data_IF_690600094492
#
_entry.id   IF_690600094492
#
_cell.length_a   1.000
_cell.length_b   1.000
_cell.length_c   1.000
_cell.angle_alpha   90.00
_cell.angle_beta   90.00
_cell.angle_gamma   90.00
#
_symmetry.space_group_name_H-M   'P 1'
#
loop_
_entity.id
_entity.type
_entity.pdbx_description
1 polymer ?
#
# COMPACT_ATOMS: atom_id res chain seq x y z
N UNK A 1 19.84 -12.41 -2.20
CA UNK A 1 19.48 -12.33 -3.69
C UNK A 1 20.38 -11.60 -4.62
N UNK A 2 20.83 -12.09 -5.31
CA UNK A 2 22.21 -11.28 -6.12
C UNK A 2 21.32 -10.41 -8.01
N UNK A 3 21.97 -9.90 -7.85
CA UNK A 3 21.49 -9.04 -8.98
C UNK A 3 20.72 -9.67 -10.51
N UNK A 4 21.95 -10.55 -10.80
CA UNK A 4 21.49 -11.43 -11.60
C UNK A 4 20.17 -11.93 -11.17
N UNK A 5 20.05 -12.70 -10.27
CA UNK A 5 18.53 -13.29 -9.85
C UNK A 5 17.94 -12.61 -9.85
N UNK A 6 17.87 -11.37 -9.44
CA UNK A 6 16.47 -10.59 -9.51
C UNK A 6 16.66 -10.01 -11.09
N UNK A 7 17.27 -9.97 -12.02
CA UNK A 7 16.92 -9.83 -13.19
C UNK A 7 16.13 -11.11 -14.09
N UNK A 8 17.24 -12.32 -13.13
CA UNK A 8 16.08 -13.56 -14.07
C UNK A 8 14.74 -13.57 -13.10
N UNK A 9 14.47 -13.40 -12.31
CA UNK A 9 13.31 -13.80 -11.74
C UNK A 9 12.15 -11.77 -12.62
N UNK A 10 12.54 -11.14 -12.34
CA UNK A 10 12.25 -10.04 -13.56
C UNK A 10 11.57 -10.65 -15.12
N UNK A 11 12.48 -10.85 -15.62
CA UNK A 11 12.44 -11.32 -16.99
C UNK A 11 11.26 -12.18 -17.18
N UNK A 12 10.98 -13.50 -15.70
CA UNK A 12 9.98 -14.29 -15.78
C UNK A 12 8.62 -13.88 -15.11
N UNK A 13 8.76 -12.74 -14.32
CA UNK A 13 7.72 -11.81 -14.32
C UNK A 13 6.75 -11.10 -15.51
N UNK A 14 8.21 -10.87 -16.05
CA UNK A 14 7.39 -9.83 -17.66
C UNK A 14 6.91 -11.13 -18.63
N UNK A 15 7.43 -12.27 -18.48
CA UNK A 15 6.66 -13.59 -18.90
C UNK A 15 5.30 -13.24 -18.83
N UNK A 16 4.91 -13.25 -17.38
CA UNK A 16 3.75 -13.85 -17.17
C UNK A 16 3.00 -12.82 -17.36
N UNK A 17 3.53 -11.52 -17.36
CA UNK A 17 2.70 -10.30 -17.50
C UNK A 17 2.20 -10.60 -18.83
N UNK A 18 3.26 -10.84 -20.01
CA UNK A 18 3.22 -10.86 -21.06
C UNK A 18 2.07 -12.13 -22.32
N UNK A 19 1.99 -13.53 -21.22
CA UNK A 19 1.10 -14.14 -21.56
C UNK A 19 -0.23 -14.18 -20.88
N UNK A 20 -0.85 -13.11 -19.90
CA UNK A 20 -1.76 -12.37 -19.64
C UNK A 20 -2.12 -13.37 -18.49
N UNK A 21 -1.05 -14.31 -18.21
CA UNK A 21 -1.03 -14.82 -16.70
C UNK A 21 -1.71 -14.13 -15.53
N UNK A 22 -1.35 -12.96 -15.31
CA UNK A 22 -1.48 -11.83 -14.21
C UNK A 22 -1.18 -10.51 -14.70
N UNK A 23 -1.40 -9.82 -14.14
CA UNK A 23 -1.91 -7.71 -14.68
C UNK A 23 -0.72 -7.27 -13.79
N UNK A 24 -0.57 -7.38 -12.57
CA UNK A 24 0.64 -7.37 -11.34
C UNK A 24 1.09 -8.23 -10.28
N UNK A 25 2.50 -8.26 -10.20
CA UNK A 25 3.33 -8.78 -9.60
C UNK A 25 4.19 -7.67 -8.81
N UNK A 26 4.10 -7.76 -7.04
CA UNK A 26 4.70 -7.40 -6.52
C UNK A 26 6.31 -7.72 -6.15
N UNK A 27 7.53 -7.69 -7.03
CA UNK A 27 8.71 -8.41 -6.74
C UNK A 27 9.68 -7.64 -5.74
N UNK A 28 9.26 -8.42 -4.67
CA UNK A 28 10.83 -8.19 -3.52
C UNK A 28 11.33 -8.69 -3.10
N UNK A 29 12.77 -8.37 -2.06
CA UNK A 29 13.73 -8.96 -1.45
C UNK A 29 13.93 -8.85 -0.07
N UNK A 30 14.54 -9.91 0.28
CA UNK A 30 14.82 -9.48 1.70
C UNK A 30 16.36 -9.57 1.96
N UNK A 31 16.61 -8.71 2.79
CA UNK A 31 18.16 -7.98 3.14
C UNK A 31 17.83 -8.53 4.89
N UNK A 32 19.13 -9.12 4.96
CA UNK A 32 19.76 -9.42 6.26
C UNK A 32 20.98 -8.78 6.94
N UNK A 33 21.01 -8.59 8.16
CA UNK A 33 21.86 -8.13 8.81
C UNK A 33 21.98 -8.39 9.96
N UNK A 34 23.60 -8.55 10.79
CA UNK A 34 23.45 -8.80 12.36
C UNK A 34 23.14 -7.39 12.58
N UNK A 35 22.35 -7.52 13.93
CA UNK A 35 21.78 -6.34 14.91
C UNK A 35 22.64 -6.59 16.19
N UNK A 36 23.46 -5.60 16.81
CA UNK A 36 23.80 -5.39 17.99
C UNK A 36 23.20 -4.17 18.57
N UNK A 37 21.94 -4.14 19.52
CA UNK A 37 21.96 -2.79 19.92
C UNK A 37 20.38 -2.70 21.01
N UNK A 38 20.29 -1.66 21.49
CA UNK A 38 19.55 -1.95 22.39
C UNK A 38 17.75 -1.13 22.03
N UNK A 39 16.95 -1.41 22.36
CA UNK A 39 15.16 -1.32 22.11
C UNK A 39 15.53 0.31 22.25
N UNK A 40 16.09 1.38 22.10
CA UNK A 40 15.33 2.87 22.38
C UNK A 40 15.25 2.97 21.01
N UNK A 41 16.23 2.45 19.70
CA UNK A 41 16.37 3.23 18.22
C UNK A 41 14.86 3.00 17.63
N UNK A 42 14.08 2.46 17.84
CA UNK A 42 12.67 2.51 17.04
C UNK A 42 11.83 3.82 17.22
N UNK A 43 12.49 4.47 18.25
CA UNK A 43 11.96 6.34 18.47
C UNK A 43 12.28 7.27 17.12
N UNK A 44 13.49 6.80 16.91
CA UNK A 44 14.69 7.77 16.58
C UNK A 44 14.00 7.22 14.65
N UNK A 45 14.05 5.63 14.66
CA UNK A 45 13.38 5.80 13.23
C UNK A 45 12.01 5.82 12.91
N UNK A 46 10.90 6.14 13.83
CA UNK A 46 9.97 7.02 13.54
C UNK A 46 9.80 8.03 13.55
N UNK A 47 10.50 9.08 14.18
CA UNK A 47 10.97 10.24 14.20
C UNK A 47 11.36 10.77 12.34
N UNK A 48 12.33 10.07 11.95
CA UNK A 48 12.60 10.40 10.63
C UNK A 48 11.65 9.79 9.30
N UNK A 49 10.97 8.59 9.82
CA UNK A 49 10.55 8.16 8.42
C UNK A 49 8.79 8.85 8.38
N UNK A 50 8.29 8.65 9.85
CA UNK A 50 6.48 9.56 9.92
C UNK A 50 5.78 8.32 9.60
N UNK A 51 5.56 7.68 9.33
CA UNK A 51 4.81 6.56 8.84
C UNK A 51 3.57 6.85 9.75
N UNK A 52 2.42 6.94 9.15
CA UNK A 52 1.13 7.05 10.02
C UNK A 52 1.16 5.73 11.06
N UNK A 53 1.50 4.40 10.38
CA UNK A 53 0.90 2.95 10.88
C UNK A 53 2.41 2.60 11.29
N UNK A 54 2.86 3.22 12.62
CA UNK A 54 4.30 2.55 13.18
C UNK A 54 3.56 1.61 14.27
N UNK A 55 4.66 0.73 14.57
CA UNK A 55 4.52 -0.14 15.80
C UNK A 55 5.55 -0.94 15.93
N UNK A 56 5.87 -1.33 17.38
CA UNK A 56 7.08 -2.04 17.81
C UNK A 56 6.62 -3.04 19.05
N UNK A 57 6.46 -4.34 18.65
CA UNK A 57 6.20 -5.68 19.26
C UNK A 57 7.62 -6.31 19.56
N UNK A 58 7.67 -6.20 21.28
CA UNK A 58 8.79 -7.43 21.69
C UNK A 58 8.47 -8.80 22.22
N UNK A 59 8.84 -9.73 20.93
CA UNK A 59 8.75 -11.17 21.88
C UNK A 59 9.42 -11.76 22.59
N UNK A 60 9.49 -13.16 23.00
CA UNK A 60 10.65 -13.83 23.80
C UNK A 60 12.16 -14.05 22.71
N UNK A 61 11.90 -14.05 21.36
CA UNK A 61 12.80 -14.57 20.76
C UNK A 61 13.03 -13.24 20.19
N UNK A 62 12.90 -11.80 19.86
CA UNK A 62 13.35 -10.69 19.43
C UNK A 62 12.07 -9.84 19.50
N UNK A 63 12.01 -8.76 18.49
CA UNK A 63 11.50 -7.71 18.45
C UNK A 63 11.32 -7.30 16.97
N UNK A 64 9.69 -7.02 16.49
CA UNK A 64 9.17 -6.47 15.42
C UNK A 64 8.95 -5.09 15.42
N UNK A 65 9.80 -4.46 14.30
CA UNK A 65 9.75 -3.45 14.17
C UNK A 65 9.11 -2.95 13.01
N UNK A 66 8.06 -1.73 12.92
CA UNK A 66 7.33 -2.43 11.50
C UNK A 66 6.80 -0.29 11.30
N UNK A 67 7.05 0.38 9.85
CA UNK A 67 6.99 1.63 9.92
C UNK A 67 5.95 1.70 8.72
N UNK A 68 4.66 1.37 8.70
CA UNK A 68 4.01 1.10 7.64
C UNK A 68 3.56 2.58 7.14
N UNK A 69 3.00 2.37 5.69
CA UNK A 69 3.37 3.88 4.84
C UNK A 69 1.57 3.64 5.02
N UNK A 70 0.80 2.42 4.69
CA UNK A 70 -0.52 2.20 4.36
C UNK A 70 -0.78 1.10 5.38
N UNK A 71 -2.48 1.23 5.58
CA UNK A 71 -3.43 0.41 6.32
C UNK A 71 -3.62 -0.27 4.98
N UNK A 72 -3.66 -1.57 5.50
CA UNK A 72 -4.27 -2.88 4.77
C UNK A 72 -5.77 -3.04 4.95
N UNK A 73 -6.62 -2.80 6.11
CA UNK A 73 -7.81 -2.73 6.49
C UNK A 73 -8.06 -1.91 8.00
N UNK A 74 -9.55 -1.45 7.77
CA UNK A 74 -10.34 -0.86 9.21
C UNK A 74 -11.48 -1.46 9.64
N UNK A 75 -11.47 -2.21 10.54
CA UNK A 75 -12.82 -2.51 10.80
C UNK A 75 -13.15 -1.59 12.02
N UNK A 76 -14.34 -1.03 12.28
CA UNK A 76 -14.76 -0.37 13.56
C UNK A 76 -16.66 0.02 13.29
N UNK A 77 -17.27 -0.90 14.37
CA UNK A 77 -18.49 -0.46 14.12
C UNK A 77 -19.26 -0.69 13.20
N UNK A 78 -18.92 -2.33 12.90
CA UNK A 78 -19.44 -3.08 11.58
C UNK A 78 -19.36 -2.12 10.01
N UNK A 79 -18.55 -1.07 10.54
CA UNK A 79 -17.85 -0.79 8.73
C UNK A 79 -16.59 -1.40 8.70
N UNK A 80 -16.11 -1.86 7.36
CA UNK A 80 -15.06 -2.42 6.94
C UNK A 80 -14.25 -1.25 5.97
N UNK A 81 -13.12 -0.38 6.39
CA UNK A 81 -12.56 0.31 5.24
C UNK A 81 -11.26 0.14 5.09
N UNK A 82 -10.80 0.27 3.29
CA UNK A 82 -8.95 0.26 3.39
C UNK A 82 -9.01 1.47 2.05
N UNK A 83 -7.60 1.63 2.00
CA UNK A 83 -7.60 2.91 1.64
C UNK A 83 -5.83 2.17 0.29
N UNK A 84 -6.25 1.83 -0.26
CA UNK A 84 -5.27 1.10 -1.47
C UNK A 84 -4.35 2.26 -2.30
N UNK A 85 -2.85 2.67 -1.82
CA UNK A 85 -2.49 3.40 -2.88
C UNK A 85 -1.11 3.03 -3.52
N UNK A 86 -1.58 3.34 -5.26
CA UNK A 86 -0.71 3.17 -6.08
C UNK A 86 -0.06 4.52 -6.46
N UNK A 87 0.73 4.64 -7.37
CA UNK A 87 1.99 5.88 -8.31
C UNK A 87 2.55 5.73 -7.36
N UNK A 88 3.65 6.52 -7.50
CA UNK A 88 4.53 6.47 -6.77
C UNK A 88 5.90 7.24 -7.16
N UNK A 89 5.67 8.71 -7.05
CA UNK A 89 7.15 9.38 -7.37
C UNK A 89 7.59 9.98 -6.46
N UNK A 90 8.96 10.27 -6.36
CA UNK A 90 9.85 10.49 -5.55
C UNK A 90 9.55 12.42 -5.27
N UNK A 91 10.03 13.04 -3.85
CA UNK A 91 9.44 14.43 -3.55
C UNK A 91 10.67 15.00 -4.42
N UNK A 92 10.65 16.35 -4.67
CA UNK A 92 11.55 17.57 -4.84
C UNK A 92 12.02 18.57 -3.86
N UNK A 93 13.22 18.65 -3.80
CA UNK A 93 12.96 20.00 -2.71
C UNK A 93 13.06 21.28 -3.17
N UNK A 94 12.32 21.71 -4.53
CA UNK A 94 12.07 22.80 -5.05
C UNK A 94 10.42 22.41 -5.33
N UNK A 95 9.91 23.30 -4.24
CA UNK A 95 7.84 23.44 -4.15
C UNK A 95 7.47 23.27 -5.39
N UNK A 96 7.82 24.31 -6.74
CA UNK A 96 7.01 24.28 -7.78
C UNK A 96 7.58 22.92 -8.41
N UNK A 97 8.72 22.35 -8.37
CA UNK A 97 9.13 21.12 -9.38
C UNK A 97 8.18 20.23 -8.84
N UNK A 98 8.05 20.13 -7.78
CA UNK A 98 7.32 18.82 -6.57
C UNK A 98 6.02 19.25 -6.54
N UNK A 99 5.46 19.90 -7.04
CA UNK A 99 3.64 20.60 -7.41
C UNK A 99 3.65 19.82 -9.09
N UNK A 100 4.23 20.15 -9.62
CA UNK A 100 4.64 19.77 -11.13
C UNK A 100 4.96 17.93 -11.41
N UNK A 101 5.40 17.58 -10.44
CA UNK A 101 5.47 15.66 -10.17
C UNK A 101 4.38 15.71 -9.60
N UNK A 102 3.15 16.26 -8.73
CA UNK A 102 2.16 15.69 -8.67
C UNK A 102 1.23 15.60 -9.64
N UNK A 103 1.25 17.02 -10.50
CA UNK A 103 0.39 16.80 -11.46
C UNK A 103 0.37 16.17 -12.84
N UNK A 104 1.49 15.68 -12.91
CA UNK A 104 2.48 14.77 -13.96
C UNK A 104 1.89 13.33 -13.38
N UNK A 105 1.58 12.98 -11.77
CA UNK A 105 1.36 11.79 -11.40
C UNK A 105 -0.55 11.83 -11.59
N UNK A 106 -1.30 12.69 -11.16
CA UNK A 106 -2.56 12.60 -10.89
C UNK A 106 -3.04 12.85 -12.75
N UNK A 107 -2.37 13.12 -13.43
CA UNK A 107 -2.99 13.05 -15.39
C UNK A 107 -2.24 11.51 -16.10
N UNK A 108 -1.41 11.09 -15.18
CA UNK A 108 -1.10 9.41 -15.76
C UNK A 108 -1.85 8.54 -16.26
N UNK A 109 -1.98 8.46 -17.22
CA UNK A 109 -3.33 7.20 -17.51
C UNK A 109 -2.54 5.85 -17.12
N UNK A 110 -1.27 5.59 -16.93
CA UNK A 110 -1.06 4.77 -16.69
C UNK A 110 -1.63 4.32 -14.72
N UNK A 111 -1.36 5.13 -14.22
CA UNK A 111 -0.90 5.27 -12.65
C UNK A 111 -2.72 5.28 -12.09
N UNK A 112 -3.53 5.93 -13.20
CA UNK A 112 -4.82 6.20 -13.19
C UNK A 112 -5.52 4.44 -13.26
N UNK A 113 -4.93 3.91 -14.45
CA UNK A 113 -5.33 2.34 -14.76
C UNK A 113 -5.06 1.36 -13.52
N UNK A 114 -3.70 1.21 -13.01
CA UNK A 114 -3.53 0.87 -11.85
C UNK A 114 -3.89 0.92 -10.84
N UNK A 115 -4.01 2.06 -10.64
CA UNK A 115 -5.53 2.34 -9.18
C UNK A 115 -6.80 1.89 -9.19
N UNK A 116 -7.20 2.18 -10.58
CA UNK A 116 -8.34 1.34 -10.61
C UNK A 116 -8.60 -0.04 -11.14
N UNK A 117 -7.28 -0.60 -11.18
CA UNK A 117 -7.09 -2.11 -11.00
C UNK A 117 -7.52 -2.23 -9.66
N UNK A 118 -6.54 -1.80 -8.86
CA UNK A 118 -6.37 -2.51 -6.94
C UNK A 118 -7.90 -1.92 -6.65
N UNK A 119 -8.29 -0.88 -6.62
CA UNK A 119 -9.63 -0.53 -6.42
C UNK A 119 -10.51 -1.72 -6.73
N UNK A 120 -10.59 -2.33 -7.76
CA UNK A 120 -12.27 -2.54 -8.24
C UNK A 120 -11.40 -4.65 -7.74
N UNK A 121 -10.09 -4.55 -7.26
CA UNK A 121 -9.68 -5.97 -6.43
C UNK A 121 -10.14 -5.81 -5.40
N UNK A 122 -9.63 -4.80 -4.18
CA UNK A 122 -10.27 -4.27 -2.97
C UNK A 122 -11.39 -4.43 -2.50
N UNK A 123 -12.72 -3.83 -4.21
CA UNK A 123 -14.18 -3.62 -4.00
C UNK A 123 -14.39 -5.75 -3.98
N UNK A 124 -13.97 -6.29 -4.79
CA UNK A 124 -14.36 -7.70 -4.82
C UNK A 124 -14.39 -8.47 -3.68
N UNK A 125 -12.89 -8.39 -2.62
CA UNK A 125 -12.35 -8.62 -1.48
C UNK A 125 -13.22 -8.45 -0.70
N UNK A 126 -13.59 -7.08 -0.21
CA UNK A 126 -14.25 -6.66 0.67
C UNK A 126 -15.97 -6.92 0.23
N UNK A 127 -16.58 -7.11 -1.14
CA UNK A 127 -17.31 -7.80 -1.58
C UNK A 127 -18.24 -9.49 -1.32
N UNK A 128 -17.01 -9.98 -0.75
CA UNK A 128 -16.84 -11.60 -0.12
C UNK A 128 -17.73 -11.26 1.06
N UNK A 129 -17.13 -10.35 2.04
CA UNK A 129 -17.39 -10.36 3.39
C UNK A 129 -18.65 -9.32 3.84
N UNK A 130 -18.99 -8.58 2.51
CA UNK A 130 -19.72 -7.56 2.93
C UNK A 130 -21.31 -7.46 2.75
N UNK A 131 -21.97 -6.86 3.52
CA UNK A 131 -23.68 -7.00 3.06
C UNK A 131 -23.97 -6.95 1.45
N UNK A 132 -24.12 -7.66 0.53
CA UNK A 132 -24.35 -7.44 -0.90
C UNK A 132 -24.80 -6.08 -0.87
N UNK A 133 -23.99 -5.10 -2.37
CA UNK A 133 -25.33 -3.89 -2.57
C UNK A 133 -24.61 -2.79 -1.76
N UNK A 134 -23.50 -3.07 -0.57
CA UNK A 134 -22.84 -2.21 0.46
C UNK A 134 -21.96 -1.62 0.31
N UNK A 135 -20.58 -2.08 -0.67
CA UNK A 135 -19.87 -1.82 -0.74
C UNK A 135 -19.61 -0.51 -1.63
N UNK A 136 -18.98 1.03 -1.24
CA UNK A 136 -18.96 1.95 -1.84
C UNK A 136 -17.39 2.56 -2.26
N UNK A 137 -17.30 2.84 -3.06
CA UNK A 137 -16.59 4.46 -3.62
C UNK A 137 -16.76 5.60 -3.67
N UNK A 138 -16.56 6.36 -2.47
CA UNK A 138 -17.02 7.94 -2.31
C UNK A 138 -16.20 8.19 -3.75
N UNK A 139 -16.48 9.28 -4.22
CA UNK A 139 -16.07 9.49 -5.47
C UNK A 139 -14.46 9.59 -5.82
N UNK A 140 -14.11 9.77 -6.63
CA UNK A 140 -12.54 10.01 -7.86
C UNK A 140 -12.32 11.86 -7.45
N UNK A 141 -13.05 12.62 -6.55
CA UNK A 141 -13.00 13.85 -6.26
C UNK A 141 -11.90 14.02 -5.16
N UNK A 142 -11.27 13.25 -4.39
CA UNK A 142 -10.24 13.02 -3.18
C UNK A 142 -8.39 13.34 -4.05
N UNK A 143 -8.96 13.00 -4.85
CA UNK A 143 -7.44 13.08 -6.00
C UNK A 143 -6.74 14.56 -5.24
N UNK A 144 -7.49 15.64 -4.65
CA UNK A 144 -7.22 16.94 -4.79
C UNK A 144 -6.66 17.44 -3.47
N UNK A 145 -6.34 16.67 -2.45
CA UNK A 145 -5.63 17.36 -1.36
C UNK A 145 -5.13 16.45 0.16
N UNK A 146 -5.63 15.29 0.01
CA UNK A 146 -4.29 14.65 0.73
C UNK A 146 -3.52 13.40 -0.21
N UNK A 147 -2.66 13.34 0.26
CA UNK A 147 -1.41 13.00 -0.49
C UNK A 147 -2.15 11.41 -0.84
N UNK A 148 -2.66 10.45 -1.93
CA UNK A 148 -2.74 9.33 -2.25
C UNK A 148 -3.41 8.42 -1.30
N UNK A 149 -4.92 8.41 -1.65
CA UNK A 149 -5.76 7.27 -1.17
C UNK A 149 -7.40 7.55 -1.73
N UNK A 150 -7.70 6.46 -1.81
CA UNK A 150 -9.07 6.22 -2.32
C UNK A 150 -9.37 5.31 -0.94
N UNK A 151 -10.81 5.59 -0.56
CA UNK A 151 -11.56 5.55 0.97
C UNK A 151 -12.66 4.62 0.65
N UNK A 152 -12.66 3.18 1.25
CA UNK A 152 -13.75 2.31 0.95
C UNK A 152 -14.23 2.58 2.34
N UNK A 153 -15.86 2.49 1.80
CA UNK A 153 -17.20 1.96 3.41
C UNK A 153 -17.66 0.90 2.92
N UNK A 154 -17.92 -0.11 3.70
CA UNK A 154 -19.00 -1.01 3.44
C UNK A 154 -19.62 -1.49 4.85
N UNK A 155 -20.72 -1.84 5.40
CA UNK A 155 -21.22 -2.50 6.68
C UNK A 155 -20.89 -3.36 6.30
N UNK A 156 -20.15 -4.68 7.03
CA UNK A 156 -20.00 -6.10 7.59
C UNK A 156 -21.50 -6.59 7.82
N UNK A 157 -21.50 -7.70 7.79
CA UNK A 157 -22.62 -8.55 7.89
C UNK A 157 -22.71 -8.50 9.69
N UNK A 158 -23.72 -8.68 10.69
CA UNK A 158 -23.67 -8.78 11.78
C UNK A 158 -22.92 -10.10 12.16
N UNK A 159 -22.00 -10.25 12.93
CA UNK A 159 -21.00 -11.69 13.12
C UNK A 159 -21.88 -12.25 13.67
N UNK A 160 -22.12 -13.92 12.75
CA UNK A 160 -22.29 -14.59 13.43
C UNK A 160 -21.81 -14.66 15.06
N UNK A 161 -22.35 -15.03 15.88
CA UNK A 161 -21.17 -15.66 17.02
C UNK A 161 -20.31 -16.49 16.96
#
# INVERSE_FOLDING_TARGET
>A
MSRQQYGEKFRQIQAYLHSGDCYQVNLAQRFQASYVGDDGRPSQLNAVNRAPFSAFIRLDEGAILSLSPERLSSWRQGEIQTRPIKGTLPRLDSPLADAQQAEKLANSPKDRAENLMIVDLMRNDIGRVAVPGSVRVPSCSWWSRSRRSIIWSAPSPPACQ
#
